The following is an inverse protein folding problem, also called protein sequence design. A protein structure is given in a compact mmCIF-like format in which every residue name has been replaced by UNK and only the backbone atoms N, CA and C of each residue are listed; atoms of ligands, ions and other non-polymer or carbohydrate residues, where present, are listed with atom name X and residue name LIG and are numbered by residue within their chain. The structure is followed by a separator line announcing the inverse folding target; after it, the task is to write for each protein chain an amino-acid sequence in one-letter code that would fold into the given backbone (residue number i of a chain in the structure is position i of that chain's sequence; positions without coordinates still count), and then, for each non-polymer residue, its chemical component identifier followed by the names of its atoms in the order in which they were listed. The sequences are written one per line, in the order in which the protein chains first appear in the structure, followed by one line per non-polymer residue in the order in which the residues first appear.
data_IF_547785091451
#
_entry.id   IF_547785091451
#
_cell.length_a   1.000
_cell.length_b   1.000
_cell.length_c   1.000
_cell.angle_alpha   90.00
_cell.angle_beta   90.00
_cell.angle_gamma   90.00
#
_symmetry.space_group_name_H-M   'P 1'
#
loop_
_entity.id
_entity.type
_entity.pdbx_description
1 polymer ?
#
# COMPACT_ATOMS: atom_id res chain seq x y z
N UNK A 1 -1.11 -15.94 -11.46
CA UNK A 1 -2.86 -15.96 -11.01
C UNK A 1 -2.80 -14.42 -11.56
N UNK A 2 -4.04 -14.35 -12.45
CA UNK A 2 -4.91 -13.01 -12.74
C UNK A 2 -5.32 -12.79 -11.33
N UNK A 3 -5.52 -11.80 -10.83
CA UNK A 3 -6.28 -11.10 -9.49
C UNK A 3 -7.28 -10.70 -10.16
N UNK A 4 -8.61 -11.22 -9.74
CA UNK A 4 -10.14 -10.73 -9.66
C UNK A 4 -10.31 -9.12 -9.90
N UNK A 5 -8.99 -8.87 -9.36
CA UNK A 5 -8.94 -6.93 -9.10
C UNK A 5 -7.67 -6.46 -9.40
N UNK A 6 -7.66 -5.78 -10.61
CA UNK A 6 -6.39 -4.82 -10.67
C UNK A 6 -6.33 -3.95 -10.43
N UNK A 7 -7.34 -3.08 -9.41
CA UNK A 7 -7.49 -1.19 -9.42
C UNK A 7 -8.29 -1.10 -8.42
N UNK A 8 -8.40 -0.14 -7.89
CA UNK A 8 -9.34 0.29 -7.24
C UNK A 8 -10.67 0.28 -7.58
N UNK A 9 -10.84 0.69 -8.71
CA UNK A 9 -11.84 1.25 -9.93
C UNK A 9 -12.34 -0.25 -9.78
N UNK A 10 -12.01 -1.55 -9.78
CA UNK A 10 -12.45 -2.91 -9.61
C UNK A 10 -13.65 -2.86 -8.89
N UNK A 11 -12.57 -2.33 -7.09
CA UNK A 11 -13.30 -3.06 -5.93
C UNK A 11 -14.56 -2.01 -6.20
N UNK A 12 -14.64 -1.02 -7.09
CA UNK A 12 -15.72 0.01 -6.25
C UNK A 12 -16.82 -0.28 -7.37
N UNK A 13 -16.72 -1.07 -8.60
CA UNK A 13 -17.59 -1.44 -9.60
C UNK A 13 -18.48 -2.62 -9.41
N UNK A 14 -18.08 -3.50 -7.78
CA UNK A 14 -18.84 -4.70 -7.52
C UNK A 14 -18.92 -4.84 -6.01
N UNK A 15 -19.47 -5.60 -5.44
CA UNK A 15 -20.05 -5.80 -3.79
C UNK A 15 -19.44 -7.02 -3.44
N UNK A 16 -18.98 -8.36 -4.17
CA UNK A 16 -18.55 -9.37 -3.61
C UNK A 16 -17.27 -9.69 -2.85
N UNK A 17 -16.21 -8.51 -2.83
CA UNK A 17 -15.37 -8.58 -2.30
C UNK A 17 -15.63 -7.11 -1.23
N UNK A 18 -15.69 -7.23 0.06
CA UNK A 18 -15.73 -6.28 0.78
C UNK A 18 -14.70 -5.29 0.96
N UNK A 19 -14.38 -4.06 1.00
CA UNK A 19 -13.13 -3.18 1.24
C UNK A 19 -13.25 -2.27 2.66
N UNK A 20 -12.59 -2.00 3.10
CA UNK A 20 -12.48 -1.22 4.33
C UNK A 20 -10.95 -0.87 4.62
N UNK A 21 -10.77 0.41 5.38
CA UNK A 21 -9.77 1.16 5.95
C UNK A 21 -9.58 1.14 7.74
N UNK A 22 -8.17 0.91 8.21
CA UNK A 22 -8.25 1.44 9.54
C UNK A 22 -9.45 2.80 9.94
N UNK A 23 -10.14 2.65 11.25
CA UNK A 23 -10.90 3.53 12.01
C UNK A 23 -10.27 5.06 12.14
N UNK A 24 -9.65 4.89 11.72
CA UNK A 24 -9.06 6.48 12.28
C UNK A 24 -7.65 6.53 11.20
N UNK A 25 -7.12 7.60 10.93
CA UNK A 25 -5.81 7.68 10.53
C UNK A 25 -6.31 8.42 9.08
N UNK A 26 -5.01 8.61 8.43
CA UNK A 26 -4.98 9.51 7.17
C UNK A 26 -5.60 8.80 5.64
N UNK A 27 -5.96 7.63 6.24
CA UNK A 27 -6.58 6.58 4.87
C UNK A 27 -7.93 6.94 4.85
N UNK A 28 -8.69 6.69 5.95
CA UNK A 28 -9.73 7.24 6.21
C UNK A 28 -10.26 8.69 5.49
N UNK A 29 -9.93 9.60 6.11
CA UNK A 29 -9.48 10.95 6.18
C UNK A 29 -9.27 11.05 4.56
N UNK A 30 -8.70 10.70 3.85
CA UNK A 30 -8.48 10.06 2.64
C UNK A 30 -10.17 10.31 1.69
N UNK A 31 -10.78 9.16 2.27
CA UNK A 31 -11.81 8.55 1.37
C UNK A 31 -13.31 9.75 1.62
N UNK A 32 -12.77 10.14 3.06
CA UNK A 32 -14.09 10.85 3.39
C UNK A 32 -13.61 12.42 2.48
N UNK A 33 -12.76 12.99 2.55
CA UNK A 33 -12.42 14.05 2.02
C UNK A 33 -12.65 14.17 1.01
N UNK A 34 -11.75 13.08 0.15
CA UNK A 34 -11.50 12.95 -1.79
C UNK A 34 -13.21 13.84 -2.55
N UNK A 35 -12.75 14.29 -3.73
CA UNK A 35 -13.79 14.73 -4.91
C UNK A 35 -13.34 13.95 -5.76
N UNK A 36 -13.14 12.73 -6.26
CA UNK A 36 -12.87 11.91 -6.77
C UNK A 36 -13.75 10.77 -6.89
N UNK A 37 -15.22 11.13 -8.13
CA UNK A 37 -16.48 10.12 -8.01
C UNK A 37 -16.17 8.49 -7.63
N UNK A 38 -14.92 8.00 -8.27
CA UNK A 38 -14.53 6.73 -7.77
C UNK A 38 -14.61 6.58 -6.31
N UNK A 39 -13.68 7.65 -5.54
CA UNK A 39 -13.10 7.49 -3.91
C UNK A 39 -14.91 7.79 -3.10
N UNK A 40 -15.19 8.79 -3.82
CA UNK A 40 -16.67 8.91 -3.11
C UNK A 40 -17.73 8.09 -3.35
N UNK A 41 -17.90 7.29 -4.11
CA UNK A 41 -18.13 5.99 -4.41
C UNK A 41 -17.74 4.93 -3.28
N UNK A 42 -16.99 4.60 -3.00
CA UNK A 42 -16.10 3.91 -2.21
C UNK A 42 -16.37 4.46 -1.09
N UNK A 43 -16.16 6.18 -0.75
CA UNK A 43 -16.64 6.15 1.02
C UNK A 43 -18.00 6.07 1.36
N UNK A 44 -18.91 6.09 0.25
CA UNK A 44 -20.19 5.81 0.75
C UNK A 44 -20.32 4.44 0.83
N UNK A 45 -19.85 3.51 0.38
CA UNK A 45 -19.89 2.17 0.18
C UNK A 45 -19.28 1.74 1.65
N UNK A 46 -17.93 2.26 2.30
CA UNK A 46 -17.04 1.80 3.49
C UNK A 46 -18.28 2.62 4.48
N UNK A 47 -19.05 3.70 4.58
CA UNK A 47 -19.84 4.33 5.41
C UNK A 47 -20.97 3.61 5.97
N UNK A 48 -21.83 3.35 5.01
CA UNK A 48 -23.17 2.36 5.17
C UNK A 48 -22.79 1.02 5.23
N UNK A 49 -21.20 0.14 5.19
CA UNK A 49 -21.59 -1.22 5.15
C UNK A 49 -21.99 -1.67 6.67
N UNK A 50 -22.88 -2.80 6.24
CA UNK A 50 -22.96 -3.69 7.87
C UNK A 50 -22.61 -5.16 7.20
N UNK A 51 -22.03 -5.73 8.15
CA UNK A 51 -20.96 -5.64 9.48
C UNK A 51 -20.05 -4.01 8.81
N UNK A 52 -19.50 -3.22 9.69
CA UNK A 52 -18.58 -2.30 9.74
C UNK A 52 -17.26 -2.83 8.89
N UNK A 53 -16.70 -2.34 7.81
CA UNK A 53 -15.46 -2.45 7.22
C UNK A 53 -14.50 -1.88 7.47
N UNK A 54 -14.49 -1.32 8.79
CA UNK A 54 -13.38 -0.58 9.25
C UNK A 54 -12.33 -1.56 10.42
N UNK A 55 -11.27 -1.14 10.28
CA UNK A 55 -10.57 -1.93 11.64
C UNK A 55 -10.07 -1.20 13.16
N UNK A 56 -10.20 -1.56 14.02
CA UNK A 56 -9.28 -0.72 15.04
C UNK A 56 -7.84 -0.61 14.75
N UNK A 57 -7.41 -1.58 14.23
CA UNK A 57 -5.57 -1.67 14.30
C UNK A 57 -5.32 -2.49 12.74
N UNK A 58 -3.93 -2.20 12.40
CA UNK A 58 -3.44 -2.76 11.45
C UNK A 58 -3.68 -4.37 11.53
N UNK A 59 -3.28 -4.93 12.44
CA UNK A 59 -3.20 -6.35 12.30
C UNK A 59 -4.50 -6.71 12.57
N UNK A 60 -5.81 -6.23 12.93
CA UNK A 60 -7.14 -6.83 12.75
C UNK A 60 -7.08 -6.35 11.44
N UNK A 61 -7.44 -5.55 10.83
CA UNK A 61 -7.06 -5.74 9.29
C UNK A 61 -6.38 -6.80 8.53
N UNK A 62 -5.29 -7.18 8.53
CA UNK A 62 -4.03 -8.17 7.86
C UNK A 62 -5.09 -9.51 8.39
N UNK A 63 -5.36 -9.40 9.62
CA UNK A 63 -5.86 -10.69 9.97
C UNK A 63 -7.11 -11.04 9.44
N UNK A 64 -8.02 -10.03 9.20
CA UNK A 64 -9.49 -10.25 8.48
C UNK A 64 -9.11 -10.45 7.25
N UNK A 65 -8.29 -9.82 6.44
CA UNK A 65 -8.18 -9.98 5.22
C UNK A 65 -7.83 -12.00 5.06
N UNK A 66 -6.82 -12.17 5.72
CA UNK A 66 -6.45 -13.61 5.83
C UNK A 66 -7.57 -14.44 6.13
N UNK A 67 -8.56 -14.25 7.47
CA UNK A 67 -9.65 -15.32 7.33
C UNK A 67 -10.51 -15.00 6.19
N UNK A 68 -10.83 -13.83 5.37
CA UNK A 68 -11.78 -13.80 4.31
C UNK A 68 -11.68 -14.73 3.57
N UNK A 69 -10.75 -15.11 3.29
CA UNK A 69 -10.40 -16.12 2.01
C UNK A 69 -10.59 -15.42 0.43
N UNK A 70 -10.42 -14.00 0.50
CA UNK A 70 -10.52 -13.56 -0.98
C UNK A 70 -11.73 -12.50 -0.68
N UNK A 71 -12.60 -12.62 0.29
CA UNK A 71 -13.91 -11.33 0.27
C UNK A 71 -13.66 -10.16 0.63
N UNK A 72 -12.56 -10.28 1.17
CA UNK A 72 -12.23 -8.49 2.22
C UNK A 72 -10.80 -8.32 1.13
N UNK A 73 -11.03 -6.44 1.16
CA UNK A 73 -9.71 -6.01 0.93
C UNK A 73 -9.47 -4.77 2.24
N UNK A 74 -8.07 -5.16 2.36
CA UNK A 74 -7.60 -3.83 3.69
C UNK A 74 -6.89 -2.36 2.84
N UNK A 75 -7.77 -1.47 2.78
CA UNK A 75 -6.86 -0.48 2.55
C UNK A 75 -5.74 0.11 3.69
N UNK A 76 -4.27 0.39 3.36
CA UNK A 76 -3.23 0.82 4.33
C UNK A 76 -2.59 1.40 3.52
N UNK A 77 -1.55 2.19 3.95
CA UNK A 77 -0.20 3.16 3.77
C UNK A 77 0.71 1.92 1.99
N UNK A 78 1.59 2.40 1.04
CA UNK A 78 1.80 1.40 0.48
C UNK A 78 3.37 0.89 1.11
N UNK A 79 3.48 1.99 2.04
CA UNK A 79 5.20 1.00 3.10
C UNK A 79 4.44 0.23 3.94
N UNK A 80 3.38 0.12 4.61
CA UNK A 80 2.77 -0.88 5.58
C UNK A 80 2.61 -2.17 4.92
N UNK A 81 2.19 -2.04 3.68
CA UNK A 81 1.76 -2.87 2.35
C UNK A 81 3.12 -3.69 2.10
N UNK A 82 4.17 -3.12 1.49
CA UNK A 82 5.28 -3.64 1.02
C UNK A 82 5.88 -4.60 2.13
N UNK A 83 5.60 -3.82 3.31
CA UNK A 83 6.58 -4.49 4.68
C UNK A 83 5.44 -5.58 5.31
N UNK A 84 4.29 -5.51 5.30
CA UNK A 84 3.35 -7.39 5.20
C UNK A 84 3.46 -7.87 4.68
N UNK A 85 3.83 -8.01 2.89
CA UNK A 85 3.87 -8.70 2.20
C UNK A 85 5.26 -9.60 2.44
N UNK A 86 6.07 -8.82 3.14
CA UNK A 86 7.56 -9.86 3.39
C UNK A 86 7.50 -10.35 4.99
N UNK A 87 6.67 -10.40 5.03
CA UNK A 87 6.45 -11.38 6.51
C UNK A 87 5.17 -12.38 6.53
N UNK A 88 5.86 -13.39 7.51
CA UNK A 88 4.95 -14.84 7.42
C UNK A 88 3.93 -14.69 7.72
N UNK A 89 2.55 -15.10 7.19
CA UNK A 89 3.25 -16.25 6.25
C UNK A 89 3.36 -16.45 4.37
N UNK A 90 3.70 -14.72 4.57
CA UNK A 90 3.84 -14.84 2.94
C UNK A 90 2.58 -15.34 1.98
N UNK A 91 1.30 -14.47 2.52
CA UNK A 91 0.01 -14.85 1.88
C UNK A 91 -0.56 -13.51 1.38
N UNK A 92 -0.24 -12.76 1.84
CA UNK A 92 -0.69 -10.95 1.54
C UNK A 92 0.33 -10.57 0.08
N UNK A 93 -0.57 -10.01 -0.76
CA UNK A 93 0.36 -9.16 -1.89
C UNK A 93 -0.48 -7.56 -2.15
N UNK A 94 0.37 -6.81 -2.46
CA UNK A 94 0.26 -5.40 -3.23
C UNK A 94 -0.50 -6.00 -4.49
N UNK A 95 -1.78 -4.95 -4.43
CA UNK A 95 -2.51 -5.07 -5.88
C UNK A 95 -2.61 -3.55 -6.43
N UNK A 96 -2.41 -3.25 -7.90
CA UNK A 96 -2.62 -1.95 -8.38
C UNK A 96 -1.67 -1.27 -7.96
N UNK A 97 -1.91 0.34 -8.62
CA UNK A 97 -0.60 1.36 -8.12
C UNK A 97 -1.06 2.29 -6.68
N UNK A 98 -0.57 2.89 -6.67
CA UNK A 98 -0.98 4.14 -4.90
C UNK A 98 -1.83 4.42 -5.51
N UNK A 99 -3.23 5.07 -4.57
CA UNK A 99 -4.07 5.91 -5.16
C UNK A 99 -3.72 7.02 -4.96
N UNK A 100 -2.65 7.41 -4.89
CA UNK A 100 -2.41 8.68 -4.48
C UNK A 100 -0.13 8.92 -4.60
N UNK A 101 0.05 10.44 -3.79
CA UNK A 101 1.78 9.81 -3.51
C UNK A 101 1.98 10.83 -2.05
N UNK A 102 1.80 10.37 -1.25
CA UNK A 102 2.63 10.92 0.05
C UNK A 102 3.75 10.33 0.28
N UNK A 103 4.53 11.21 1.47
CA UNK A 103 5.79 11.12 1.89
C UNK A 103 5.86 10.96 3.36
N UNK A 104 6.73 10.06 4.45
CA UNK A 104 6.78 10.71 5.79
C UNK A 104 7.93 11.73 5.17
N UNK A 105 7.81 12.67 6.94
CA UNK A 105 8.70 13.55 7.33
C UNK A 105 8.85 13.47 8.50
N UNK A 106 10.51 14.46 8.65
CA UNK A 106 10.59 14.48 10.46
C UNK A 106 9.74 15.96 10.79
N UNK A 107 8.58 15.89 12.14
CA UNK A 107 8.22 16.66 12.29
C UNK A 107 9.07 17.25 13.62
N UNK A 108 9.34 19.06 13.28
CA UNK A 108 9.74 19.65 14.41
C UNK A 108 8.47 20.82 14.65
N UNK A 109 8.92 21.07 16.31
CA UNK A 109 7.89 22.66 16.92
C UNK A 109 8.23 23.39 15.65
N UNK A 110 7.11 24.14 15.39
CA UNK A 110 7.00 25.49 14.97
C UNK A 110 8.11 26.48 15.51
N UNK A 111 8.70 26.93 14.35
CA UNK A 111 10.08 28.06 15.03
C UNK A 111 11.15 27.73 15.19
N UNK A 112 10.87 25.88 15.59
CA UNK A 112 12.26 25.34 15.83
C UNK A 112 13.21 25.63 15.59
N UNK A 113 14.99 25.73 15.95
CA UNK A 113 16.23 26.18 15.62
C UNK A 113 16.86 24.40 14.85
N UNK A 114 15.92 23.32 15.09
CA UNK A 114 17.01 21.89 14.62
C UNK A 114 15.72 21.84 12.95
N UNK A 115 14.73 22.81 12.53
CA UNK A 115 14.08 22.57 11.23
C UNK A 115 15.24 22.53 10.09
N UNK A 116 16.46 23.80 10.01
CA UNK A 116 17.06 23.64 9.06
C UNK A 116 17.63 22.61 9.19
N UNK A 117 18.58 22.60 10.06
CA UNK A 117 20.17 21.52 9.83
C UNK A 117 19.37 19.77 10.05
N UNK A 118 17.69 20.04 10.40
CA UNK A 118 17.38 18.48 9.85
C UNK A 118 17.03 18.09 8.81
N UNK A 119 16.24 19.38 7.80
CA UNK A 119 15.89 19.49 6.30
C UNK A 119 17.44 19.17 5.89
N UNK A 120 18.35 19.46 5.96
CA UNK A 120 19.49 19.50 5.44
C UNK A 120 19.71 18.53 5.50
N UNK A 121 20.21 18.00 6.41
CA UNK A 121 20.70 16.42 6.98
C UNK A 121 19.71 15.34 5.96
N UNK A 122 18.37 15.24 5.99
CA UNK A 122 17.48 14.27 5.43
C UNK A 122 17.84 14.48 3.74
N UNK A 123 17.82 15.81 3.21
CA UNK A 123 18.23 16.05 1.79
C UNK A 123 19.93 15.14 1.42
N UNK A 124 20.55 15.40 2.52
CA UNK A 124 21.76 14.74 1.95
C UNK A 124 21.90 12.95 2.59
N UNK A 125 21.19 12.74 3.12
CA UNK A 125 20.98 11.23 3.04
C UNK A 125 20.23 10.76 1.96
N UNK A 126 19.64 11.56 1.39
CA UNK A 126 18.71 10.93 -0.02
C UNK A 126 19.57 11.13 -0.94
N UNK A 127 20.49 12.01 -1.17
CA UNK A 127 21.68 11.92 -2.70
C UNK A 127 22.38 11.42 -2.47
N UNK A 128 22.88 10.88 -0.98
CA UNK A 128 23.74 9.71 -0.95
C UNK A 128 23.13 8.39 -0.79
N UNK A 129 22.01 8.21 -1.22
CA UNK A 129 21.38 6.61 -1.64
C UNK A 129 21.16 5.93 0.13
N UNK A 130 21.46 6.63 1.24
CA UNK A 130 21.29 6.07 2.50
C UNK A 130 20.29 5.53 2.58
N UNK A 131 19.20 6.81 2.47
CA UNK A 131 17.91 5.92 2.59
C UNK A 131 17.07 5.04 1.79
N UNK A 132 17.41 5.11 0.62
CA UNK A 132 17.55 3.56 -0.41
C UNK A 132 17.92 2.37 0.58
N UNK A 133 19.06 2.63 0.86
CA UNK A 133 19.85 1.53 1.54
C UNK A 133 19.32 0.53 3.02
N UNK A 134 18.86 1.88 3.50
CA UNK A 134 18.14 2.15 4.89
C UNK A 134 16.74 1.04 4.56
N UNK A 135 16.05 1.34 3.79
CA UNK A 135 14.50 0.88 3.16
C UNK A 135 14.95 -0.73 2.71
N UNK A 136 15.80 -0.88 1.86
CA UNK A 136 15.90 -2.20 1.10
C UNK A 136 16.40 -3.36 2.38
N UNK A 137 17.26 -2.68 3.63
CA UNK A 137 17.53 -3.38 4.66
C UNK A 137 16.70 -3.39 5.63
N UNK A 138 15.37 -3.03 6.00
CA UNK A 138 14.10 -3.21 6.36
C UNK A 138 12.65 -3.61 5.88
N UNK A 139 13.49 -3.85 4.73
CA UNK A 139 11.93 -4.40 4.30
C UNK A 139 12.43 -5.57 3.73
N UNK A 140 13.40 -5.80 2.69
CA UNK A 140 13.66 -7.33 1.98
C UNK A 140 14.58 -7.90 2.40
N UNK A 141 16.21 -7.12 2.95
CA UNK A 141 17.10 -7.97 3.31
C UNK A 141 16.20 -8.53 4.23
N UNK A 142 15.74 -7.98 5.95
CA UNK A 142 15.15 -8.42 6.94
C UNK A 142 13.83 -9.08 6.08
N UNK A 143 13.39 -9.69 5.00
CA UNK A 143 12.16 -9.87 4.80
C UNK A 143 12.30 -11.16 4.87
N UNK A 144 11.50 -12.04 5.90
CA UNK A 144 10.68 -13.33 6.25
C UNK A 144 10.31 -14.02 4.64
N UNK A 145 9.83 -13.85 3.93
CA UNK A 145 9.41 -13.98 2.53
C UNK A 145 10.31 -14.22 1.42
N UNK A 146 11.54 -15.55 1.39
CA UNK A 146 12.84 -15.29 0.63
C UNK A 146 13.00 -15.08 -0.46
N UNK A 147 13.24 -14.24 -1.45
CA UNK A 147 13.80 -13.85 -2.32
C UNK A 147 12.60 -14.36 -3.49
N UNK A 148 11.84 -13.51 -4.14
CA UNK A 148 11.40 -14.43 -5.16
C UNK A 148 11.54 -15.11 -5.64
N UNK A 149 11.34 -16.04 -6.21
CA UNK A 149 12.32 -17.06 -6.80
C UNK A 149 12.14 -16.60 -8.19
N UNK A 150 13.71 -16.46 -8.43
CA UNK A 150 14.50 -16.19 -10.07
C UNK A 150 14.01 -16.84 -11.09
N UNK A 151 12.35 -17.17 -11.23
CA UNK A 151 12.18 -18.23 -12.72
C UNK A 151 11.74 -17.13 -13.37
N UNK A 152 12.79 -16.17 -14.07
CA UNK A 152 12.72 -15.44 -15.01
C UNK A 152 13.99 -14.30 -15.29
N UNK A 153 15.32 -14.60 -15.93
CA UNK A 153 15.65 -13.79 -16.25
C UNK A 153 15.28 -12.53 -16.73
N UNK A 154 15.08 -11.70 -16.65
CA UNK A 154 15.25 -10.01 -17.15
C UNK A 154 15.74 -9.43 -16.04
N UNK A 155 16.99 -9.30 -16.76
CA UNK A 155 17.72 -8.19 -16.63
C UNK A 155 17.14 -6.64 -16.80
N UNK A 156 16.09 -6.06 -16.16
CA UNK A 156 16.16 -4.65 -15.99
C UNK A 156 16.89 -4.36 -14.68
N UNK A 157 17.84 -3.68 -14.73
CA UNK A 157 18.52 -2.27 -14.74
C UNK A 157 17.47 -1.82 -14.45
N UNK A 158 16.79 -1.78 -12.98
CA UNK A 158 16.44 -0.52 -12.37
C UNK A 158 16.44 0.79 -12.01
N UNK A 159 16.98 1.15 -13.16
CA UNK A 159 16.35 2.81 -13.62
C UNK A 159 15.24 3.43 -12.55
N UNK A 160 15.28 4.37 -12.04
CA UNK A 160 13.85 5.09 -11.82
C UNK A 160 13.91 5.82 -12.90
N UNK A 161 12.79 5.87 -13.35
CA UNK A 161 11.85 6.54 -14.05
C UNK A 161 10.45 6.38 -14.48
N UNK A 162 9.57 7.54 -14.62
CA UNK A 162 8.33 7.61 -15.34
C UNK A 162 7.55 7.04 -15.76
N UNK A 163 6.33 6.59 -15.78
CA UNK A 163 5.12 6.06 -16.50
C UNK A 163 5.72 5.78 -18.02
N UNK A 164 4.86 4.33 -18.16
CA UNK A 164 3.84 3.91 -19.36
C UNK A 164 3.54 2.56 -19.79
N UNK A 165 2.71 1.90 -19.31
CA UNK A 165 1.85 0.92 -19.91
C UNK A 165 1.74 0.73 -20.82
N UNK A 166 1.46 -0.78 -21.57
CA UNK A 166 1.04 -1.89 -21.06
C UNK A 166 2.07 -3.18 -22.10
N UNK A 167 1.61 -4.26 -21.51
CA UNK A 167 1.28 -5.82 -22.56
C UNK A 167 0.98 -6.86 -21.08
N UNK A 168 0.45 -7.59 -21.17
CA UNK A 168 0.04 -9.06 -21.11
C UNK A 168 1.11 -10.08 -21.15
N UNK A 169 1.50 -11.08 -20.09
CA UNK A 169 1.24 -12.52 -20.43
C UNK A 169 0.82 -12.97 -19.43
N UNK A 170 0.21 -14.21 -19.62
CA UNK A 170 -0.17 -15.36 -18.07
C UNK A 170 0.30 -16.39 -17.99
N UNK A 171 -0.46 -17.04 -16.61
CA UNK A 171 -0.03 -17.99 -16.24
C UNK A 171 1.40 -18.33 -14.90
N UNK A 172 0.66 -19.02 -14.06
CA UNK A 172 -0.30 -19.43 -12.98
C UNK A 172 0.74 -20.43 -11.98
N UNK A 173 0.59 -19.93 -10.70
CA UNK A 173 0.65 -20.65 -9.57
C UNK A 173 -0.32 -20.21 -8.26
N UNK A 174 -0.61 -21.47 -7.28
CA UNK A 174 -1.93 -21.45 -6.56
C UNK A 174 -1.23 -21.05 -5.08
N UNK A 175 -2.14 -19.51 -4.44
CA UNK A 175 -2.02 -19.70 -3.04
C UNK A 175 -3.34 -18.64 -2.95
N UNK A 176 -3.90 -18.97 -1.80
CA UNK A 176 -4.98 -18.19 -1.52
C UNK A 176 -4.94 -16.89 -1.15
N UNK A 177 -4.79 -15.96 -2.13
CA UNK A 177 -4.54 -14.48 -1.90
C UNK A 177 -5.33 -13.58 -1.37
N UNK A 178 -4.96 -12.41 -0.88
CA UNK A 178 -5.72 -11.79 0.49
C UNK A 178 -4.99 -10.32 0.08
N UNK A 179 -6.07 -9.53 -0.54
CA UNK A 179 -5.95 -8.49 -1.17
C UNK A 179 -5.91 -6.97 -0.47
N UNK A 180 -4.53 -6.14 -0.77
CA UNK A 180 -4.68 -4.84 -0.27
C UNK A 180 -4.56 -4.27 -1.17
N UNK A 181 -4.94 -3.16 -0.96
CA UNK A 181 -4.93 -1.87 -1.97
C UNK A 181 -4.39 -0.21 -1.26
N UNK A 182 -3.84 0.04 -1.76
CA UNK A 182 -2.86 1.46 -0.60
C UNK A 182 -4.22 3.08 -0.26
N UNK A 183 -3.93 3.69 0.09
CA UNK A 183 -4.23 4.73 -0.13
C UNK A 183 -4.23 6.08 0.72
N UNK A 184 -3.71 7.39 0.80
CA UNK A 184 -2.97 8.00 0.94
C UNK A 184 -3.21 9.79 0.69
N UNK A 185 -3.80 10.81 1.30
CA UNK A 185 -4.26 12.18 1.31
C UNK A 185 -2.60 12.98 1.03
N UNK A 186 -3.37 14.08 0.15
CA UNK A 186 -2.70 15.26 -0.27
C UNK A 186 -3.17 16.17 0.90
N UNK A 187 -1.96 16.78 1.79
CA UNK A 187 -2.10 18.13 2.52
C UNK A 187 -1.00 18.96 2.18
N UNK A 188 -1.15 20.50 2.01
CA UNK A 188 -0.42 21.47 2.21
C UNK A 188 0.83 21.32 3.00
#
# INVERSE_FOLDING_TARGET
MVSPIESAEDLAKQTEIAYGTLDSGSTKEFFRRSKIAVYEKMWSYMKSAEPSVFTKTTDDGVARVRKSKGKFAFLLESTMNEYIEQRKPCDTMKVGGNLDSKGYGVATPKGSALRTPVNLAVLKLSEQGILDKLKNKWWYDKGECGAKDSGSKVSRRRSFELNRSPILTHRSCTQNFIYFLNTVVKYQ
#
